data_IF_146473362341
#
_entry.id   IF_146473362341
#
_cell.length_a   1.000
_cell.length_b   1.000
_cell.length_c   1.000
_cell.angle_alpha   90.00
_cell.angle_beta   90.00
_cell.angle_gamma   90.00
#
_symmetry.space_group_name_H-M   'P 1'
#
loop_
_entity.id
_entity.type
_entity.pdbx_description
1 polymer ?
#
# COMPACT_ATOMS: atom_id res chain seq x y z
N UNK A 1 -13.59 -24.01 8.84
CA UNK A 1 -13.26 -22.93 8.26
C UNK A 1 -12.23 -22.36 8.82
N UNK A 2 -11.12 -22.05 7.89
CA UNK A 2 -9.80 -21.52 8.21
C UNK A 2 -9.90 -20.38 8.37
N UNK A 3 -9.92 -19.20 8.99
CA UNK A 3 -9.82 -17.76 9.09
C UNK A 3 -8.77 -16.92 7.91
N UNK A 4 -8.71 -16.10 7.43
CA UNK A 4 -7.88 -15.15 6.84
C UNK A 4 -6.58 -15.56 7.48
N UNK A 5 -6.11 -15.69 8.80
CA UNK A 5 -4.80 -15.82 9.06
C UNK A 5 -4.40 -17.40 9.48
N UNK A 6 -5.43 -18.49 8.77
CA UNK A 6 -4.50 -19.39 8.75
C UNK A 6 -4.12 -19.86 7.16
N UNK A 7 -4.14 -19.01 6.11
CA UNK A 7 -3.55 -19.18 5.18
C UNK A 7 -2.04 -18.29 4.69
N UNK A 8 -2.20 -17.64 6.42
CA UNK A 8 -0.69 -16.42 6.18
C UNK A 8 0.46 -17.01 5.78
N UNK A 9 0.42 -18.09 6.41
CA UNK A 9 2.02 -19.11 6.07
C UNK A 9 2.37 -19.93 5.06
N UNK A 10 1.50 -20.20 4.22
CA UNK A 10 1.59 -20.75 3.35
C UNK A 10 1.51 -19.98 2.24
N UNK A 11 1.09 -18.53 2.13
CA UNK A 11 1.03 -17.91 1.36
C UNK A 11 2.53 -17.30 1.16
N UNK A 12 2.23 -16.67 2.77
CA UNK A 12 4.00 -16.00 2.51
C UNK A 12 5.41 -16.86 1.91
N UNK A 13 5.17 -18.35 2.35
CA UNK A 13 6.10 -19.12 1.70
C UNK A 13 5.87 -19.30 0.20
N UNK A 14 4.70 -19.02 -0.85
CA UNK A 14 4.37 -18.97 -1.95
C UNK A 14 4.97 -17.69 -2.25
N UNK A 15 5.08 -16.36 -1.80
CA UNK A 15 5.40 -15.51 -1.86
C UNK A 15 7.59 -15.63 -1.91
N UNK A 16 7.90 -16.26 -1.33
CA UNK A 16 9.10 -16.42 -1.02
C UNK A 16 9.33 -17.45 -2.17
N UNK A 17 8.82 -18.54 -2.80
CA UNK A 17 9.07 -19.74 -3.83
C UNK A 17 9.27 -18.70 -5.05
N UNK A 18 8.02 -17.65 -5.52
CA UNK A 18 7.89 -16.76 -6.19
C UNK A 18 9.10 -15.70 -6.59
N UNK A 19 9.44 -15.42 -5.65
CA UNK A 19 10.83 -14.18 -5.55
C UNK A 19 11.77 -14.60 -5.18
N UNK A 20 11.87 -15.79 -4.86
CA UNK A 20 13.54 -16.52 -4.91
C UNK A 20 14.53 -15.94 -5.56
N UNK A 21 14.38 -15.66 -6.68
CA UNK A 21 14.91 -15.46 -7.70
C UNK A 21 15.36 -13.43 -7.86
N UNK A 22 14.50 -12.83 -7.25
CA UNK A 22 14.48 -11.52 -7.25
C UNK A 22 15.08 -11.25 -5.50
N UNK A 23 16.34 -10.74 -5.55
CA UNK A 23 16.73 -10.62 -4.09
C UNK A 23 15.38 -9.42 -3.22
N UNK A 24 14.38 -10.10 -2.83
CA UNK A 24 13.74 -9.79 -1.69
C UNK A 24 14.12 -9.96 -0.47
N UNK A 25 14.23 -9.04 0.51
CA UNK A 25 14.96 -9.38 1.69
C UNK A 25 14.41 -9.48 2.69
N UNK A 26 13.39 -9.32 2.49
CA UNK A 26 12.04 -9.44 3.73
C UNK A 26 10.63 -9.12 2.85
N UNK A 27 9.83 -10.11 3.62
CA UNK A 27 8.30 -10.54 3.64
C UNK A 27 8.02 -9.89 5.31
N UNK A 28 7.31 -8.93 4.80
CA UNK A 28 6.90 -8.10 6.46
C UNK A 28 5.72 -8.47 6.83
N UNK A 29 4.91 -9.36 7.31
CA UNK A 29 3.61 -9.98 8.05
C UNK A 29 2.99 -9.27 8.98
N UNK A 30 3.30 -8.16 9.29
CA UNK A 30 3.08 -7.72 10.80
C UNK A 30 1.97 -7.25 11.22
N UNK A 31 0.52 -7.71 11.36
CA UNK A 31 -0.71 -7.69 11.43
C UNK A 31 -1.17 -6.99 12.76
N UNK A 32 -0.14 -6.33 13.53
CA UNK A 32 -0.19 -5.31 14.91
C UNK A 32 -0.03 -3.81 13.61
N UNK A 33 -1.39 -3.80 12.56
CA UNK A 33 -1.32 -2.19 12.55
C UNK A 33 -2.41 -1.85 13.83
N UNK A 34 -1.43 -0.69 14.07
CA UNK A 34 -2.86 -0.08 15.11
C UNK A 34 -3.39 0.83 13.97
N UNK A 35 -4.69 0.48 13.96
CA UNK A 35 -5.59 1.73 13.11
C UNK A 35 -6.19 0.74 11.69
N UNK A 36 -5.62 -0.15 11.53
CA UNK A 36 -5.84 -1.01 9.78
C UNK A 36 -4.90 0.13 8.77
N UNK A 37 -4.04 0.58 9.10
CA UNK A 37 -3.29 1.68 7.92
C UNK A 37 -2.09 0.80 7.25
N UNK A 38 -1.96 -0.47 7.49
CA UNK A 38 -1.03 -1.19 6.81
C UNK A 38 -1.29 -2.42 6.18
N UNK A 39 -1.22 -2.41 4.81
CA UNK A 39 -1.70 -3.68 3.84
C UNK A 39 -1.15 -4.91 4.90
N UNK A 40 -1.91 -6.30 4.25
CA UNK A 40 -1.06 -7.22 5.07
C UNK A 40 0.14 -8.30 4.81
N UNK A 41 0.76 -7.31 3.87
CA UNK A 41 2.46 -8.03 3.42
C UNK A 41 3.00 -6.59 2.83
N UNK A 42 4.61 -6.52 3.08
CA UNK A 42 4.91 -6.00 2.66
C UNK A 42 6.15 -6.82 1.73
N UNK A 43 6.59 -6.70 1.00
CA UNK A 43 7.39 -6.94 0.35
C UNK A 43 8.66 -5.93 -0.01
N UNK A 44 9.59 -6.30 0.61
CA UNK A 44 11.08 -4.96 0.23
C UNK A 44 12.31 -5.54 -0.32
N UNK A 45 13.01 -4.40 -0.90
CA UNK A 45 14.46 -5.17 -1.15
C UNK A 45 15.12 -4.24 -0.18
N UNK A 46 15.70 -4.54 1.01
CA UNK A 46 16.57 -3.90 2.12
C UNK A 46 15.21 -3.38 2.65
N UNK A 47 15.38 -1.18 2.78
CA UNK A 47 14.39 -0.97 3.64
C UNK A 47 13.66 0.27 2.30
N UNK A 48 13.63 -0.72 0.85
CA UNK A 48 12.80 0.01 -0.45
C UNK A 48 11.43 -1.06 -0.44
N UNK A 49 10.25 -0.75 -0.07
CA UNK A 49 9.11 -1.33 -0.42
C UNK A 49 9.22 -1.37 -2.13
N UNK A 50 8.86 -2.79 -2.62
CA UNK A 50 8.89 -3.49 -3.50
C UNK A 50 7.18 -3.36 -4.12
N UNK A 51 6.52 -4.26 -3.14
CA UNK A 51 5.09 -4.85 -3.28
C UNK A 51 4.04 -4.59 -1.70
N UNK A 52 3.46 -4.08 -1.78
CA UNK A 52 2.26 -4.18 -0.87
C UNK A 52 1.06 -5.31 -1.09
N UNK A 53 0.74 -5.97 -0.28
CA UNK A 53 -0.80 -7.21 -0.40
C UNK A 53 -1.50 -6.54 0.31
N UNK A 54 -2.76 -6.84 0.28
CA UNK A 54 -3.84 -6.75 0.51
C UNK A 54 -4.68 -8.17 0.62
N UNK A 55 -5.32 -8.77 1.75
CA UNK A 55 -5.77 -10.38 1.29
C UNK A 55 -6.68 -9.71 2.46
N UNK A 56 -7.71 -10.71 1.62
CA UNK A 56 -9.29 -11.13 2.51
C UNK A 56 -9.42 -12.45 2.22
N UNK A 57 -10.57 -12.64 3.04
CA UNK A 57 -11.09 -14.05 3.20
C UNK A 57 -11.85 -14.43 1.73
N UNK A 58 -11.11 -16.18 1.60
CA UNK A 58 -11.51 -16.93 0.18
C UNK A 58 -13.34 -16.23 -0.10
N UNK A 59 -13.56 -16.14 -0.92
CA UNK A 59 -15.01 -15.92 -1.70
C UNK A 59 -15.40 -14.11 -1.21
N UNK A 60 -15.15 -13.66 -0.83
CA UNK A 60 -15.15 -12.14 0.12
C UNK A 60 -15.15 -11.59 -1.12
N UNK A 61 -16.29 -10.73 -1.79
CA UNK A 61 -16.27 -10.01 -2.64
C UNK A 61 -15.18 -8.53 -3.08
N UNK A 62 -14.24 -8.74 -3.63
CA UNK A 62 -13.29 -7.88 -4.00
C UNK A 62 -13.68 -6.65 -4.77
N UNK A 63 -14.65 -6.96 -5.48
CA UNK A 63 -15.55 -5.65 -6.63
C UNK A 63 -15.97 -4.94 -5.26
N UNK A 64 -16.42 -5.56 -3.41
CA UNK A 64 -17.11 -4.67 -2.62
C UNK A 64 -15.80 -3.68 -2.21
N UNK A 65 -14.66 -4.56 -1.74
CA UNK A 65 -13.15 -4.40 -1.15
C UNK A 65 -12.80 -3.11 -2.32
N UNK A 66 -12.53 -3.29 -3.23
CA UNK A 66 -12.27 -1.47 -4.28
C UNK A 66 -13.29 -0.93 -4.16
N UNK A 67 -14.10 -0.48 -3.23
CA UNK A 67 -14.94 0.83 -3.23
C UNK A 67 -15.10 1.06 -1.66
N UNK A 68 -14.13 0.40 -1.08
CA UNK A 68 -13.94 0.40 0.39
C UNK A 68 -13.31 1.73 0.53
N UNK A 69 -13.31 2.50 1.58
CA UNK A 69 -12.12 3.80 1.91
C UNK A 69 -10.89 3.26 2.51
N UNK A 70 -11.04 1.47 3.13
CA UNK A 70 -9.26 0.83 3.45
C UNK A 70 -8.83 0.84 2.17
N UNK A 71 -9.53 0.39 0.53
CA UNK A 71 -8.32 0.20 -0.52
C UNK A 71 -8.28 1.90 -1.25
N UNK A 72 -9.24 2.57 -1.10
CA UNK A 72 -8.80 3.99 -1.48
C UNK A 72 -7.68 4.73 -1.16
N UNK A 73 -7.51 4.14 0.62
CA UNK A 73 -6.49 4.86 1.54
C UNK A 73 -4.77 4.23 0.70
N UNK A 74 -4.92 2.40 0.73
CA UNK A 74 -4.17 2.29 0.14
C UNK A 74 -3.55 2.43 -1.67
N UNK A 75 -4.19 3.23 -2.22
CA UNK A 75 -4.00 3.43 -3.67
C UNK A 75 -3.26 4.31 -3.49
N UNK A 76 -2.58 4.66 -2.74
CA UNK A 76 -1.27 5.61 -1.69
C UNK A 76 -0.15 5.07 -2.55
N UNK A 77 0.08 3.66 -2.27
CA UNK A 77 1.09 2.70 -2.47
C UNK A 77 1.52 2.56 -3.96
N UNK A 78 2.56 2.50 -4.37
CA UNK A 78 3.05 2.36 -5.88
C UNK A 78 2.55 1.42 -6.31
N UNK A 79 2.69 0.01 -6.25
CA UNK A 79 2.52 -1.21 -6.49
C UNK A 79 1.69 -1.80 -5.29
N UNK A 80 0.58 -2.22 -5.63
CA UNK A 80 -0.44 -3.06 -4.39
C UNK A 80 -1.21 -4.16 -5.19
N UNK A 81 -1.45 -5.04 -4.44
CA UNK A 81 -2.28 -6.49 -4.72
C UNK A 81 -3.52 -6.23 -3.43
N UNK A 82 -4.38 -6.70 -4.27
CA UNK A 82 -5.66 -7.13 -3.45
C UNK A 82 -5.90 -8.72 -3.62
N UNK A 83 -6.28 -9.73 -3.32
CA UNK A 83 -6.35 -11.02 -3.30
C UNK A 83 -7.15 -11.29 -2.24
N UNK A 84 -7.67 -12.33 -2.62
CA UNK A 84 -8.35 -13.22 -2.13
C UNK A 84 -7.71 -14.42 -1.78
N UNK A 85 -6.46 -14.90 -1.77
CA UNK A 85 -5.77 -15.88 -1.98
C UNK A 85 -6.33 -16.71 -3.54
N UNK A 86 -7.35 -16.53 -4.33
CA UNK A 86 -7.46 -17.19 -5.61
C UNK A 86 -7.83 -16.35 -6.62
N UNK A 87 -8.09 -15.16 -6.73
CA UNK A 87 -7.86 -13.59 -7.15
C UNK A 87 -7.18 -12.83 -7.20
N UNK A 88 -6.23 -12.18 -8.37
CA UNK A 88 -5.20 -11.05 -7.87
C UNK A 88 -5.93 -10.20 -8.72
N UNK A 89 -5.91 -8.86 -7.97
CA UNK A 89 -5.89 -7.76 -8.88
C UNK A 89 -4.69 -6.59 -8.49
N UNK A 90 -4.14 -6.26 -9.30
CA UNK A 90 -2.97 -5.11 -9.20
C UNK A 90 -3.23 -3.81 -9.32
N UNK A 91 -2.89 -2.52 -8.82
CA UNK A 91 -2.99 -1.62 -8.47
C UNK A 91 -1.50 -0.98 -8.79
N UNK A 92 -1.16 0.04 -9.93
CA UNK A 92 -0.50 0.75 -9.50
C UNK A 92 -0.49 2.32 -9.44
N UNK A 93 -0.14 2.70 -8.95
CA UNK A 93 -0.28 4.05 -8.61
C UNK A 93 -2.10 4.43 -8.22
N UNK A 94 -2.61 3.90 -7.98
CA UNK A 94 -4.17 3.71 -7.52
C UNK A 94 -5.04 3.07 -8.84
N UNK A 95 -4.18 2.80 -9.85
CA UNK A 95 -4.43 2.70 -11.27
C UNK A 95 -4.65 1.21 -11.63
N UNK A 96 -5.59 0.27 -12.48
CA UNK A 96 -5.83 -1.04 -12.64
C UNK A 96 -4.65 -1.34 -13.45
N UNK A 97 -3.54 -1.96 -13.19
CA UNK A 97 -2.10 -2.12 -14.21
C UNK A 97 -2.65 -3.39 -14.56
N UNK A 98 -3.15 -4.32 -14.85
CA UNK A 98 -3.78 -5.42 -15.52
C UNK A 98 -5.16 -6.19 -15.26
N UNK A 99 -5.73 -7.00 -16.02
CA UNK A 99 -6.79 -7.71 -15.77
C UNK A 99 -6.38 -8.36 -14.45
N UNK A 100 -7.66 -8.63 -13.81
CA UNK A 100 -7.68 -9.69 -12.99
C UNK A 100 -7.32 -10.60 -13.08
N UNK A 101 -6.39 -11.78 -12.29
CA UNK A 101 -5.96 -12.81 -12.26
C UNK A 101 -6.32 -13.76 -11.81
N UNK A 102 -7.47 -14.92 -11.96
CA UNK A 102 -7.95 -15.63 -11.03
C UNK A 102 -7.14 -17.19 -11.27
N UNK A 103 -6.29 -17.91 -10.03
CA UNK A 103 -6.22 -19.37 -10.19
C UNK A 103 -6.56 -20.15 -10.17
N UNK A 104 -8.21 -19.65 -9.01
CA UNK A 104 -9.41 -20.44 -9.07
C UNK A 104 -10.43 -20.31 -8.41
N UNK A 105 -11.46 -20.32 -8.58
CA UNK A 105 -12.58 -19.92 -8.12
C UNK A 105 -13.21 -20.90 -7.28
N UNK A 106 -14.08 -20.08 -6.08
CA UNK A 106 -14.87 -20.90 -4.71
C UNK A 106 -16.40 -20.53 -5.37
N UNK A 107 -17.00 -22.06 -5.35
CA UNK A 107 -18.31 -22.03 -5.86
C UNK A 107 -18.67 -22.25 -3.99
N UNK A 108 -19.87 -21.41 -3.47
CA UNK A 108 -19.49 -21.18 -2.03
C UNK A 108 -21.15 -22.48 -1.67
N UNK A 109 -22.25 -22.81 -2.51
CA UNK A 109 -23.22 -23.72 -2.69
C UNK A 109 -22.43 -25.18 -2.32
N UNK A 110 -21.98 -25.41 -3.08
CA UNK A 110 -21.54 -26.52 -4.26
C UNK A 110 -19.56 -26.72 -2.60
N UNK A 111 -19.26 -25.77 -2.21
CA UNK A 111 -17.72 -25.61 -1.69
C UNK A 111 -16.84 -26.61 -1.81
N UNK A 112 -17.11 -26.07 -3.77
CA UNK A 112 -16.02 -26.67 -4.73
C UNK A 112 -15.18 -25.82 -4.91
N UNK A 113 -13.89 -25.98 -5.17
CA UNK A 113 -12.59 -24.82 -5.91
C UNK A 113 -12.23 -25.69 -7.14
N UNK A 114 -12.39 -24.67 -7.91
CA UNK A 114 -12.06 -24.98 -9.54
C UNK A 114 -10.49 -24.22 -9.57
N UNK A 115 -9.94 -25.08 -10.07
CA UNK A 115 -8.79 -24.48 -10.27
C UNK A 115 -8.14 -24.25 -11.97
N UNK A 116 -7.77 -22.81 -12.12
CA UNK A 116 -6.97 -22.62 -12.89
C UNK A 116 -5.56 -22.75 -13.59
N UNK A 117 -5.35 -23.83 -13.61
CA UNK A 117 -3.84 -23.83 -13.77
C UNK A 117 -2.59 -23.58 -14.82
N UNK A 118 -3.35 -22.85 -15.84
CA UNK A 118 -2.99 -21.99 -16.62
C UNK A 118 -2.34 -20.75 -16.58
N UNK A 119 -2.95 -20.15 -15.39
CA UNK A 119 -2.92 -18.78 -14.89
C UNK A 119 -2.00 -18.79 -14.15
N UNK A 120 -1.55 -19.77 -13.34
CA UNK A 120 -0.56 -20.08 -11.82
C UNK A 120 0.90 -19.10 -12.75
N UNK A 121 1.16 -19.57 -14.24
CA UNK A 121 2.37 -19.08 -14.63
C UNK A 121 2.21 -17.74 -15.14
N UNK A 122 1.20 -17.27 -15.39
CA UNK A 122 0.63 -15.69 -15.41
C UNK A 122 0.99 -15.07 -14.13
N UNK A 123 0.45 -15.30 -13.08
CA UNK A 123 0.18 -14.66 -12.05
C UNK A 123 1.84 -14.66 -11.49
N UNK A 124 3.17 -16.15 -11.78
CA UNK A 124 4.03 -15.39 -11.38
C UNK A 124 4.53 -14.82 -11.80
N UNK A 125 4.86 -14.84 -13.60
CA UNK A 125 5.38 -13.56 -14.41
C UNK A 125 4.74 -12.43 -14.11
N UNK A 126 3.65 -12.59 -13.74
CA UNK A 126 3.01 -10.38 -13.64
C UNK A 126 3.73 -10.45 -11.85
N UNK A 127 3.83 -10.70 -11.38
CA UNK A 127 3.91 -10.38 -10.05
C UNK A 127 5.60 -9.75 -9.80
N UNK A 128 6.32 -10.86 -10.79
CA UNK A 128 7.61 -10.67 -10.79
C UNK A 128 7.70 -9.43 -11.33
N UNK A 129 7.46 -9.23 -12.62
CA UNK A 129 7.54 -7.59 -13.64
C UNK A 129 6.57 -6.73 -12.51
N UNK A 130 5.53 -6.90 -11.68
CA UNK A 130 5.26 -5.93 -11.29
C UNK A 130 6.10 -5.30 -10.54
N UNK A 131 6.89 -5.76 -9.91
CA UNK A 131 8.03 -5.40 -8.81
C UNK A 131 9.17 -4.89 -9.35
N UNK A 132 9.46 -4.64 -10.54
CA UNK A 132 10.49 -4.42 -11.24
C UNK A 132 9.44 -2.40 -11.54
N UNK A 133 10.81 -1.67 -10.74
CA UNK A 133 10.30 -0.32 -11.23
C UNK A 133 10.02 0.36 -12.33
N UNK A 134 9.32 0.10 -13.07
CA UNK A 134 9.02 1.63 -14.49
C UNK A 134 8.24 2.54 -13.92
N UNK A 135 9.44 3.92 -14.03
CA UNK A 135 8.24 4.86 -13.85
C UNK A 135 7.60 5.12 -15.18
N UNK A 136 5.92 4.68 -14.72
CA UNK A 136 5.07 5.00 -15.75
C UNK A 136 4.87 6.75 -15.44
N UNK A 137 4.38 7.14 -16.86
CA UNK A 137 4.14 8.59 -17.44
C UNK A 137 2.93 9.11 -16.63
N UNK A 138 3.00 10.55 -15.96
CA UNK A 138 1.79 10.89 -15.45
C UNK A 138 0.99 11.01 -16.50
N UNK A 139 -0.19 10.80 -16.62
CA UNK A 139 -1.43 10.05 -17.88
C UNK A 139 -2.24 11.63 -18.00
N UNK A 140 -2.35 12.29 -16.44
CA UNK A 140 -3.53 13.72 -16.42
C UNK A 140 -3.17 14.46 -15.16
N UNK A 141 -3.89 15.31 -15.35
CA UNK A 141 -3.78 16.21 -13.76
C UNK A 141 -4.63 15.34 -13.15
N UNK A 142 -5.96 14.34 -13.19
CA UNK A 142 -6.42 14.17 -12.29
C UNK A 142 -5.73 12.71 -11.63
N UNK A 143 -5.28 12.13 -12.65
CA UNK A 143 -4.06 11.23 -12.07
C UNK A 143 -2.77 11.61 -11.12
N UNK A 144 -2.29 13.01 -11.51
CA UNK A 144 -1.74 13.34 -10.82
C UNK A 144 -2.22 13.75 -9.49
N UNK A 145 -2.86 14.41 -9.34
CA UNK A 145 -4.27 14.42 -8.06
C UNK A 145 -4.42 13.11 -7.11
N UNK A 146 -4.60 11.68 -8.02
CA UNK A 146 -5.04 10.68 -7.12
C UNK A 146 -3.79 10.29 -6.43
N UNK A 147 -2.58 10.09 -7.71
CA UNK A 147 -1.27 10.04 -6.79
C UNK A 147 -0.62 11.01 -5.47
N UNK A 148 -1.03 12.01 -5.74
CA UNK A 148 -0.43 13.15 -4.38
C UNK A 148 -1.73 12.97 -3.09
N UNK A 149 -2.69 12.96 -3.73
CA UNK A 149 -3.77 12.73 -2.64
C UNK A 149 -3.20 11.38 -1.42
N UNK A 150 -3.57 10.53 -2.55
CA UNK A 150 -2.66 9.00 -1.97
C UNK A 150 -1.79 8.99 -0.87
N UNK A 151 -0.42 10.10 -1.28
CA UNK A 151 0.71 9.70 -0.76
C UNK A 151 0.48 10.91 0.55
N UNK A 152 -0.40 12.20 0.10
CA UNK A 152 -0.63 13.36 1.60
C UNK A 152 -1.12 12.09 2.77
N UNK A 153 -2.50 11.20 2.37
CA UNK A 153 -3.23 10.66 3.29
C UNK A 153 -2.28 9.73 3.80
N UNK A 154 -1.30 8.79 3.41
CA UNK A 154 -0.24 7.95 4.07
C UNK A 154 0.78 9.06 5.10
N UNK A 155 0.89 9.93 4.53
CA UNK A 155 1.83 10.69 5.44
C UNK A 155 1.18 11.24 6.63
N UNK A 156 -0.24 11.82 6.04
CA UNK A 156 -0.91 12.28 7.47
C UNK A 156 -1.23 10.91 8.48
N UNK A 157 -1.75 9.73 7.81
CA UNK A 157 -2.11 8.87 9.09
C UNK A 157 -0.51 8.46 9.84
N UNK A 158 0.58 8.39 9.15
CA UNK A 158 1.82 8.11 10.23
C UNK A 158 2.08 8.79 11.11
N UNK A 159 1.73 10.74 10.53
CA UNK A 159 1.84 11.48 11.49
C UNK A 159 0.85 11.97 12.23
N UNK A 160 -0.04 10.93 12.50
CA UNK A 160 -1.56 10.75 13.64
C UNK A 160 -0.52 9.81 14.23
N UNK A 161 -0.74 8.85 13.73
CA UNK A 161 0.19 7.58 14.83
C UNK A 161 1.31 8.20 15.73
N UNK A 162 2.04 8.96 14.80
CA UNK A 162 3.62 9.06 15.50
C UNK A 162 2.91 10.39 16.75
N UNK A 163 2.21 11.09 16.70
CA UNK A 163 1.80 12.55 17.56
C UNK A 163 1.11 11.74 18.73
N UNK A 164 0.15 10.39 18.48
CA UNK A 164 -0.48 9.83 19.62
C UNK A 164 0.08 8.49 19.93
N UNK A 165 1.17 8.67 19.82
CA UNK A 165 1.68 7.24 20.10
C UNK A 165 2.68 7.36 21.42
N UNK A 166 2.80 6.44 22.89
CA UNK A 166 2.82 6.90 23.95
C UNK A 166 4.54 7.01 24.19
N UNK A 167 5.56 7.40 22.76
CA UNK A 167 6.77 7.94 22.93
C UNK A 167 6.96 9.48 22.31
N UNK A 168 5.67 10.06 21.96
CA UNK A 168 5.49 10.70 21.29
C UNK A 168 6.39 12.21 21.20
N UNK A 169 6.79 12.41 22.51
CA UNK A 169 7.70 13.40 22.83
C UNK A 169 9.37 13.71 22.38
N UNK A 170 9.61 12.01 22.43
CA UNK A 170 11.15 12.14 21.85
C UNK A 170 11.41 12.31 20.51
N UNK A 171 10.01 12.08 19.65
CA UNK A 171 9.81 12.54 18.43
C UNK A 171 10.21 13.29 17.81
N UNK A 172 10.81 14.14 16.74
CA UNK A 172 10.72 15.38 15.72
C UNK A 172 10.05 16.09 15.28
N UNK A 173 8.76 15.19 14.96
CA UNK A 173 7.74 15.64 14.37
C UNK A 173 6.50 16.33 15.79
N UNK A 174 6.65 15.53 16.93
CA UNK A 174 6.07 16.17 17.71
C UNK A 174 6.32 17.29 18.36
N UNK A 175 7.95 17.77 18.71
CA UNK A 175 8.48 18.57 18.65
C UNK A 175 8.15 19.76 17.46
N UNK A 176 8.07 19.50 16.59
CA UNK A 176 7.55 20.31 15.51
C UNK A 176 5.82 21.08 15.60
N UNK A 177 4.86 20.13 16.05
CA UNK A 177 3.79 20.14 16.62
C UNK A 177 3.64 21.29 17.79
N UNK A 178 4.35 21.03 19.02
CA UNK A 178 4.48 21.90 20.12
C UNK A 178 4.84 23.05 19.53
N UNK A 179 5.28 23.23 19.20
CA UNK A 179 6.17 24.68 18.45
C UNK A 179 5.37 25.69 17.95
N UNK A 180 4.67 24.45 16.45
CA UNK A 180 3.61 25.60 15.74
C UNK A 180 2.13 26.04 16.89
N UNK A 181 2.21 24.91 17.79
CA UNK A 181 1.04 25.16 18.45
C UNK A 181 0.81 26.38 19.39
N UNK A 182 2.41 26.11 20.06
CA UNK A 182 2.47 27.54 21.15
C UNK A 182 2.69 28.99 20.13
N UNK A 183 3.06 28.85 18.99
CA UNK A 183 3.84 29.88 18.35
C UNK A 183 2.74 30.45 17.63
N UNK A 184 1.91 29.48 16.61
CA UNK A 184 1.48 30.26 15.86
C UNK A 184 -0.45 29.65 16.09
N UNK A 185 -0.64 28.67 16.39
CA UNK A 185 -2.17 28.01 16.21
C UNK A 185 -2.11 27.39 17.27
N UNK A 186 -2.98 28.05 18.64
CA UNK A 186 -2.67 27.55 19.96
C UNK A 186 -3.84 26.60 20.33
N UNK A 187 -4.96 26.38 19.18
CA UNK A 187 -6.52 25.80 19.44
C UNK A 187 -6.00 24.27 18.40
N UNK A 188 -4.41 24.81 17.51
CA UNK A 188 -4.28 23.71 16.65
C UNK A 188 -4.68 21.81 17.39
N UNK A 189 -4.80 20.81 16.67
CA UNK A 189 -5.23 19.24 17.22
C UNK A 189 -4.02 18.92 16.44
N UNK A 190 -3.98 17.48 16.77
CA UNK A 190 -2.86 16.68 15.90
C UNK A 190 -3.18 16.46 14.82
N UNK A 191 -4.87 15.87 15.04
CA UNK A 191 -5.04 16.38 13.57
C UNK A 191 -5.21 16.98 12.09
N UNK A 192 -5.46 18.11 12.42
CA UNK A 192 -5.24 19.46 12.01
C UNK A 192 -3.89 19.39 11.81
N UNK A 193 -3.14 19.15 12.57
CA UNK A 193 -1.07 19.60 12.32
C UNK A 193 -1.33 18.26 11.23
N UNK A 194 -1.47 17.08 11.78
CA UNK A 194 -0.98 16.31 10.70
C UNK A 194 -1.69 16.61 9.10
N UNK A 195 -2.65 17.20 9.26
CA UNK A 195 -3.29 16.86 7.92
C UNK A 195 -2.91 17.92 6.70
N UNK A 196 -1.98 19.31 7.82
CA UNK A 196 -1.32 20.88 7.20
C UNK A 196 0.09 19.89 7.04
N UNK A 197 0.64 19.03 7.72
CA UNK A 197 1.85 18.54 7.49
C UNK A 197 1.77 17.65 6.06
N UNK A 198 1.20 17.06 6.28
CA UNK A 198 0.62 16.17 4.90
C UNK A 198 0.86 16.74 3.34
N UNK A 199 -0.35 17.84 3.51
CA UNK A 199 -0.52 18.52 2.55
C UNK A 199 1.07 19.23 2.02
N UNK A 200 1.48 20.45 3.03
CA UNK A 200 2.60 21.01 2.92
C UNK A 200 3.71 20.13 2.32
N UNK A 201 4.15 18.70 2.96
CA UNK A 201 5.07 18.30 2.46
C UNK A 201 4.89 18.05 0.81
N UNK A 202 3.90 17.50 0.87
CA UNK A 202 3.88 16.45 -0.37
C UNK A 202 3.67 17.49 -1.81
N UNK A 203 2.91 18.71 -1.64
CA UNK A 203 2.82 20.49 -2.36
C UNK A 203 4.46 20.49 -2.67
N UNK A 204 5.13 20.46 -1.33
CA UNK A 204 6.85 21.11 -1.42
C UNK A 204 7.23 20.68 -2.03
N UNK A 205 7.23 19.18 -1.72
CA UNK A 205 8.26 18.42 -2.51
C UNK A 205 7.86 18.31 -4.40
N UNK A 206 6.44 18.44 -4.38
CA UNK A 206 5.84 18.30 -5.65
C UNK A 206 6.65 19.79 -6.66
N UNK A 207 6.43 20.84 -5.38
CA UNK A 207 6.48 22.05 -6.41
C UNK A 207 8.24 22.06 -6.47
N UNK A 208 9.26 21.60 -5.33
CA UNK A 208 10.91 21.32 -5.59
C UNK A 208 10.92 20.46 -6.90
N UNK A 209 10.31 19.09 -7.08
CA UNK A 209 10.63 18.47 -8.28
C UNK A 209 10.07 19.13 -9.69
N UNK A 210 8.92 20.05 -9.81
CA UNK A 210 8.18 20.51 -10.50
C UNK A 210 9.76 21.77 -11.51
N UNK A 211 10.41 22.49 -10.36
CA UNK A 211 11.50 23.20 -10.86
C UNK A 211 13.00 22.93 -10.64
N UNK A 212 12.73 21.54 -10.32
CA UNK A 212 14.09 20.93 -11.15
C UNK A 212 14.29 20.75 -12.23
N UNK A 213 15.61 21.08 -12.52
CA UNK A 213 15.87 20.70 -13.95
C UNK A 213 17.40 19.58 -13.94
N UNK A 214 17.97 19.34 -12.65
CA UNK A 214 18.51 18.38 -13.06
C UNK A 214 18.16 17.17 -13.22
N UNK A 215 18.99 16.30 -14.04
CA UNK A 215 19.15 15.01 -14.82
C UNK A 215 18.31 14.20 -13.30
N UNK A 216 17.68 12.71 -13.62
CA UNK A 216 17.00 12.22 -12.81
C UNK A 216 18.16 10.90 -12.49
N UNK A 217 18.73 11.52 -11.31
CA UNK A 217 20.01 10.46 -10.33
C UNK A 217 18.90 9.30 -9.95
N UNK A 218 18.43 8.72 -9.98
CA UNK A 218 17.59 7.86 -9.23
C UNK A 218 16.91 6.36 -9.99
#
# INVERSE_FOLDING_TARGET
NTSEYGYRTPFENFLKEIFSEIKVTNIDHDGKAVGGNKPDFVLSKGNIPLLYLEVKDIGVSLDKIEKSEQLARYYGYDNLVLTDYLEFRFYRNGLKYVEPISIASYDKKERTLTYNPENFELLRKTLIQFTESHKEPIKSGTHLAKIMGGKAYRIRENARDMLNSPDKERRSIYKVYETMKRQLIHDMSTDDFADMYAQTLVYGLFVARFHDTSPDTF
#
